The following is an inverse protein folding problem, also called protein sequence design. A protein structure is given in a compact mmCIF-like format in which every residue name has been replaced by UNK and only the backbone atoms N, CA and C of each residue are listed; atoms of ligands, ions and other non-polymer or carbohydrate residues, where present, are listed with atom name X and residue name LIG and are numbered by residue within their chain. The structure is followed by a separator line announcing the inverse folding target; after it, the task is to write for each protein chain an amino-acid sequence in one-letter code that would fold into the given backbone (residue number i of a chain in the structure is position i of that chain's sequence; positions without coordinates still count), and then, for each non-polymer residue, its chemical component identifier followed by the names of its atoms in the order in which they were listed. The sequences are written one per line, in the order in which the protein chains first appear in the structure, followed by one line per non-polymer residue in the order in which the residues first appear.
data_IF_946226332790
#
_entry.id   IF_946226332790
#
_cell.length_a   1.000
_cell.length_b   1.000
_cell.length_c   1.000
_cell.angle_alpha   90.00
_cell.angle_beta   90.00
_cell.angle_gamma   90.00
#
_symmetry.space_group_name_H-M   'P 1'
#
loop_
_entity.id
_entity.type
_entity.pdbx_description
1 polymer ?
#
# COMPACT_ATOMS: atom_id res chain seq x y z
N UNK A 1 0.11 13.43 7.32
CA UNK A 1 -0.18 11.82 7.55
C UNK A 1 -0.55 11.95 8.96
N UNK A 2 -2.33 11.60 8.82
CA UNK A 2 -2.51 11.16 10.35
C UNK A 2 -2.55 9.72 10.67
N UNK A 3 -1.25 9.69 11.57
CA UNK A 3 -0.74 8.21 11.90
C UNK A 3 -1.87 7.37 13.04
N UNK A 4 -2.47 8.77 14.05
CA UNK A 4 -3.84 8.13 14.58
C UNK A 4 -5.15 7.44 14.51
N UNK A 5 -5.04 7.47 12.97
CA UNK A 5 -6.16 7.11 12.53
C UNK A 5 -6.01 6.14 11.60
N UNK A 6 -5.21 6.18 10.72
CA UNK A 6 -3.95 4.90 9.93
C UNK A 6 -3.49 3.91 11.25
N UNK A 7 -3.10 4.00 12.54
CA UNK A 7 -3.12 3.03 13.30
C UNK A 7 -4.25 2.21 13.31
N UNK A 8 -5.49 3.16 13.85
CA UNK A 8 -6.54 2.46 13.86
C UNK A 8 -7.25 1.56 12.67
N UNK A 9 -6.53 2.03 12.14
CA UNK A 9 -7.17 0.84 10.65
C UNK A 9 -6.76 -0.22 10.50
N UNK A 10 -5.06 -0.24 10.72
CA UNK A 10 -4.47 -1.31 11.00
C UNK A 10 -4.98 -2.11 12.15
N UNK A 11 -5.11 -1.79 12.98
CA UNK A 11 -5.62 -2.54 14.22
C UNK A 11 -7.04 -3.33 14.55
N UNK A 12 -7.83 -1.96 13.86
CA UNK A 12 -9.40 -2.37 13.94
C UNK A 12 -9.44 -3.90 13.41
N UNK A 13 -10.64 -4.53 14.44
CA UNK A 13 -11.49 -5.56 13.81
C UNK A 13 -12.56 -5.24 13.90
N UNK A 14 -13.54 -6.00 12.27
CA UNK A 14 -14.49 -5.32 11.58
C UNK A 14 -15.17 -6.43 12.41
N UNK A 15 -15.50 -7.01 13.40
CA UNK A 15 -16.26 -7.90 13.90
C UNK A 15 -17.78 -6.76 15.12
N UNK A 16 -17.33 -5.41 14.78
CA UNK A 16 -17.75 -4.32 15.87
C UNK A 16 -18.87 -3.99 14.80
N UNK A 17 -18.34 -4.27 13.62
CA UNK A 17 -19.52 -3.59 12.18
C UNK A 17 -20.42 -4.70 12.03
N UNK A 18 -19.92 -6.02 12.15
CA UNK A 18 -20.97 -6.87 12.16
C UNK A 18 -21.74 -7.06 12.93
N UNK A 19 -21.29 -6.80 14.35
CA UNK A 19 -22.25 -6.87 15.49
C UNK A 19 -22.92 -5.77 15.04
N UNK A 20 -22.48 -4.43 15.01
CA UNK A 20 -24.04 -3.73 14.93
C UNK A 20 -24.64 -3.58 14.03
N UNK A 21 -24.25 -4.26 12.56
CA UNK A 21 -25.08 -4.45 11.31
C UNK A 21 -26.35 -5.66 11.81
N UNK A 22 -26.19 -6.52 12.67
CA UNK A 22 -26.55 -7.02 13.19
C UNK A 22 -27.48 -6.93 14.19
N UNK A 23 -27.42 -6.18 14.89
CA UNK A 23 -28.51 -5.68 16.13
C UNK A 23 -29.53 -4.28 14.99
N UNK A 24 -28.83 -3.76 14.39
CA UNK A 24 -29.72 -2.47 13.38
C UNK A 24 -30.74 -3.91 12.62
N UNK A 25 -29.79 -4.92 12.05
CA UNK A 25 -31.07 -5.47 11.59
C UNK A 25 -32.42 -6.46 12.47
N UNK A 26 -32.04 -6.81 13.55
CA UNK A 26 -32.86 -7.32 14.46
C UNK A 26 -33.85 -5.96 14.78
N UNK A 27 -33.63 -4.78 15.13
CA UNK A 27 -33.67 -3.48 14.86
C UNK A 27 -34.98 -3.08 14.26
N UNK A 28 -34.95 -3.44 12.88
CA UNK A 28 -35.78 -3.11 11.20
C UNK A 28 -36.57 -3.87 11.47
N UNK A 29 -36.38 -5.59 11.46
CA UNK A 29 -37.04 -6.40 11.79
C UNK A 29 -38.35 -6.57 12.28
N UNK A 30 -37.85 -6.12 14.07
CA UNK A 30 -38.67 -6.02 14.46
C UNK A 30 -39.72 -4.73 14.68
N UNK A 31 -39.13 -3.70 14.03
CA UNK A 31 -39.87 -2.49 13.67
C UNK A 31 -41.13 -2.88 12.23
N UNK A 32 -40.69 -3.60 11.57
CA UNK A 32 -41.73 -3.78 10.34
C UNK A 32 -42.48 -4.97 10.93
N UNK A 33 -42.38 -5.86 11.42
CA UNK A 33 -43.25 -6.98 12.15
C UNK A 33 -44.42 -5.78 12.87
N UNK A 34 -44.13 -5.26 13.59
CA UNK A 34 -44.88 -4.13 14.39
C UNK A 34 -45.81 -3.37 13.57
N UNK A 35 -45.33 -2.79 12.33
CA UNK A 35 -45.99 -1.94 11.61
C UNK A 35 -46.73 -2.97 10.52
N UNK A 36 -46.52 -3.96 10.02
CA UNK A 36 -46.90 -4.62 9.10
C UNK A 36 -47.94 -5.68 9.55
N UNK A 37 -48.12 -6.35 10.94
CA UNK A 37 -48.53 -7.39 11.43
C UNK A 37 -49.35 -6.91 12.74
N UNK A 38 -49.08 -6.15 13.00
CA UNK A 38 -49.96 -5.80 14.26
C UNK A 38 -49.32 -7.32 15.71
N UNK A 39 -48.20 -7.75 15.32
CA UNK A 39 -47.96 -9.20 16.00
C UNK A 39 -47.75 -8.72 17.15
N UNK A 40 -46.75 -7.61 17.80
CA UNK A 40 -46.23 -7.34 19.25
C UNK A 40 -47.16 -6.36 19.63
N UNK A 41 -48.15 -6.83 20.76
CA UNK A 41 -48.84 -5.69 21.70
C UNK A 41 -48.42 -5.18 22.81
N UNK A 42 -46.82 -5.39 22.63
CA UNK A 42 -46.10 -4.84 24.11
C UNK A 42 -46.20 -3.14 23.96
N UNK A 43 -46.07 -2.54 24.97
CA UNK A 43 -46.15 -0.79 25.19
C UNK A 43 -44.81 -1.25 25.45
N UNK A 44 -44.80 0.40 24.33
CA UNK A 44 -43.16 0.64 24.06
C UNK A 44 -42.12 0.19 22.78
N UNK A 45 -42.52 -0.99 21.99
CA UNK A 45 -42.23 -1.71 20.89
C UNK A 45 -41.73 -0.88 20.03
N UNK A 46 -42.30 0.57 19.70
CA UNK A 46 -42.21 0.95 18.79
C UNK A 46 -40.01 1.89 19.55
N UNK A 47 -40.40 2.32 20.43
CA UNK A 47 -39.52 3.02 21.01
C UNK A 47 -38.29 2.25 21.03
N UNK A 48 -38.62 0.83 21.38
CA UNK A 48 -37.92 -0.28 21.48
C UNK A 48 -36.60 -0.73 20.17
N UNK A 49 -37.61 -0.69 19.38
CA UNK A 49 -36.75 -1.04 17.64
C UNK A 49 -36.28 0.35 17.42
N UNK A 50 -36.70 0.92 17.17
CA UNK A 50 -36.05 2.64 17.21
C UNK A 50 -34.33 2.77 18.02
N UNK A 51 -34.55 2.38 19.23
CA UNK A 51 -33.31 2.14 20.06
C UNK A 51 -32.27 1.41 19.96
N UNK A 52 -32.88 0.25 19.29
CA UNK A 52 -31.63 -0.83 18.50
C UNK A 52 -31.50 -0.60 17.08
N UNK A 53 -32.06 0.29 16.57
CA UNK A 53 -31.85 0.32 15.43
C UNK A 53 -30.92 1.39 15.56
N UNK A 54 -30.69 2.71 16.12
CA UNK A 54 -29.89 3.80 16.18
C UNK A 54 -28.51 2.72 17.16
N UNK A 55 -28.72 2.35 18.15
CA UNK A 55 -27.63 2.18 18.95
C UNK A 55 -26.45 0.53 17.95
N UNK A 56 -27.53 -0.33 17.31
CA UNK A 56 -26.88 -0.69 16.34
C UNK A 56 -26.01 -0.06 15.32
N UNK A 57 -26.28 1.02 14.54
CA UNK A 57 -25.65 2.20 13.78
C UNK A 57 -24.69 2.85 14.26
N UNK A 58 -24.81 2.99 15.83
CA UNK A 58 -23.32 3.57 16.34
C UNK A 58 -22.37 2.86 16.82
N UNK A 59 -22.86 1.09 16.91
CA UNK A 59 -21.91 0.34 17.22
C UNK A 59 -20.94 0.14 15.89
N UNK A 60 -21.84 0.10 14.78
CA UNK A 60 -21.42 -0.53 13.24
C UNK A 60 -20.84 0.94 12.90
N UNK A 61 -20.78 2.26 13.01
CA UNK A 61 -20.61 3.22 12.18
C UNK A 61 -19.52 4.41 13.06
N UNK A 62 -19.59 4.24 14.27
CA UNK A 62 -18.64 5.26 15.22
C UNK A 62 -17.35 4.68 14.68
N UNK A 63 -16.66 3.72 14.89
CA UNK A 63 -15.75 3.11 15.05
C UNK A 63 -14.70 3.29 13.64
N UNK A 64 -15.89 2.89 12.04
CA UNK A 64 -15.83 3.02 11.24
C UNK A 64 -15.15 5.17 10.30
N UNK A 65 -15.61 5.75 11.02
CA UNK A 65 -15.83 7.16 10.90
C UNK A 65 -14.20 7.72 11.96
N UNK A 66 -13.83 6.54 12.85
CA UNK A 66 -12.51 7.09 13.61
C UNK A 66 -11.39 6.97 13.21
N UNK A 67 -11.57 6.25 11.66
CA UNK A 67 -10.38 5.07 11.54
C UNK A 67 -10.07 5.90 10.05
N UNK A 68 -9.05 5.87 9.10
CA UNK A 68 -8.66 6.15 7.75
C UNK A 68 -9.41 5.21 6.93
N UNK A 69 -9.90 5.31 6.03
CA UNK A 69 -10.59 4.36 4.57
C UNK A 69 -9.05 3.88 3.99
N UNK A 70 -9.52 2.91 3.09
CA UNK A 70 -8.46 2.45 2.29
C UNK A 70 -8.35 3.54 1.29
N UNK A 71 -9.32 4.18 0.86
CA UNK A 71 -9.05 5.19 -0.23
C UNK A 71 -8.04 6.38 0.47
N UNK A 72 -8.39 6.85 1.73
CA UNK A 72 -7.35 7.89 2.52
C UNK A 72 -6.11 7.53 1.79
N UNK A 73 -5.47 6.12 2.75
CA UNK A 73 -4.43 5.59 2.71
C UNK A 73 -3.83 5.50 1.16
N UNK A 74 -4.43 5.31 -0.07
CA UNK A 74 -4.06 5.06 -1.05
C UNK A 74 -4.15 6.25 -1.95
N UNK A 75 -4.79 7.46 -1.48
CA UNK A 75 -4.44 9.07 -1.72
C UNK A 75 -3.35 9.70 -1.01
N UNK A 76 -3.19 9.27 -0.03
CA UNK A 76 -2.01 9.52 1.28
C UNK A 76 -0.86 9.10 0.30
N UNK A 77 -0.61 7.78 0.34
CA UNK A 77 0.92 7.35 -0.56
C UNK A 77 0.52 8.07 -1.72
N UNK A 78 -0.20 8.34 -2.89
CA UNK A 78 0.11 9.26 -4.07
C UNK A 78 0.60 9.99 -3.99
N UNK A 79 0.11 10.83 -2.64
CA UNK A 79 0.40 12.41 -2.47
C UNK A 79 1.49 12.14 -2.41
N UNK A 80 2.52 11.84 -0.91
CA UNK A 80 3.83 11.27 -0.67
C UNK A 80 4.57 11.29 -1.65
N UNK A 81 4.19 10.65 -2.68
CA UNK A 81 5.18 9.74 -3.91
C UNK A 81 4.87 10.43 -5.30
N UNK A 82 3.61 10.73 -5.24
CA UNK A 82 3.82 11.52 -6.56
C UNK A 82 4.93 12.32 -7.72
N UNK A 83 5.63 12.94 -6.90
CA UNK A 83 6.76 14.20 -7.49
C UNK A 83 7.93 13.24 -6.57
N UNK A 84 8.30 11.93 -6.20
CA UNK A 84 9.62 11.70 -5.62
C UNK A 84 10.53 11.74 -6.37
N UNK A 85 10.03 10.64 -7.60
CA UNK A 85 11.39 10.63 -9.11
C UNK A 85 12.23 11.73 -9.26
N UNK A 86 11.35 13.06 -9.37
CA UNK A 86 11.36 14.12 -9.58
C UNK A 86 12.44 15.24 -8.54
N UNK A 87 12.04 14.92 -7.70
CA UNK A 87 12.94 15.70 -6.67
C UNK A 87 14.18 14.76 -6.71
N UNK A 88 14.06 13.58 -6.33
CA UNK A 88 14.94 13.08 -6.55
C UNK A 88 16.17 12.59 -8.11
N UNK A 89 15.50 13.34 -8.64
CA UNK A 89 16.30 13.66 -9.88
C UNK A 89 16.93 15.28 -10.09
N UNK A 90 16.39 16.05 -8.91
CA UNK A 90 16.78 17.44 -9.12
C UNK A 90 17.74 17.35 -8.35
N UNK A 91 17.49 16.64 -7.08
CA UNK A 91 19.23 15.96 -6.45
C UNK A 91 20.24 15.59 -7.30
N UNK A 92 19.67 14.35 -7.87
CA UNK A 92 20.57 13.87 -8.64
C UNK A 92 21.77 14.57 -9.57
N UNK A 93 20.91 15.42 -10.37
CA UNK A 93 21.59 16.38 -11.24
C UNK A 93 22.27 17.20 -10.93
N UNK A 94 22.69 17.56 -9.97
CA UNK A 94 23.51 18.96 -8.88
C UNK A 94 25.33 17.44 -9.12
N UNK A 95 24.92 15.80 -9.12
CA UNK A 95 26.23 15.65 -8.83
C UNK A 95 26.79 14.19 -10.53
N UNK A 96 25.43 14.39 -11.69
CA UNK A 96 25.33 13.59 -11.90
C UNK A 96 24.93 14.10 -13.06
N UNK A 97 25.02 13.65 -14.69
CA UNK A 97 24.69 13.97 -15.87
C UNK A 97 23.03 12.91 -16.15
N UNK A 98 22.19 13.57 -16.19
CA UNK A 98 20.73 12.48 -16.56
C UNK A 98 21.01 11.96 -17.88
N UNK A 99 20.34 10.75 -17.96
CA UNK A 99 20.37 9.85 -19.17
C UNK A 99 19.01 10.68 -20.14
N UNK A 100 19.88 11.31 -21.14
CA UNK A 100 18.57 12.27 -22.18
C UNK A 100 17.02 11.23 -21.97
N UNK A 101 17.43 10.29 -22.67
CA UNK A 101 16.23 9.27 -23.39
C UNK A 101 15.38 8.75 -22.37
N UNK A 102 15.57 8.53 -21.13
CA UNK A 102 15.34 7.85 -19.73
C UNK A 102 14.57 8.45 -18.31
N UNK A 103 13.32 8.73 -18.33
CA UNK A 103 13.03 9.53 -17.36
C UNK A 103 13.23 8.90 -16.24
N UNK A 104 12.84 9.55 -15.37
CA UNK A 104 13.04 9.17 -13.82
C UNK A 104 11.58 8.14 -13.49
N UNK A 105 11.70 7.55 -12.73
CA UNK A 105 10.70 6.49 -12.06
C UNK A 105 10.67 6.75 -11.16
N UNK A 106 8.93 6.34 -10.55
CA UNK A 106 8.85 5.97 -8.98
C UNK A 106 8.09 4.73 -8.61
N UNK A 107 8.74 4.29 -8.09
CA UNK A 107 7.76 3.04 -8.14
C UNK A 107 7.63 2.80 -6.58
N UNK A 108 6.73 1.54 -6.11
CA UNK A 108 6.61 1.37 -4.58
C UNK A 108 4.94 0.05 -4.23
N UNK A 109 5.45 0.10 -3.05
CA UNK A 109 4.88 -1.01 -2.87
C UNK A 109 4.18 -1.29 -0.93
N UNK A 110 3.68 -1.79 -0.96
CA UNK A 110 3.59 -2.10 1.02
C UNK A 110 4.84 -3.55 1.01
N UNK A 111 5.53 -2.81 2.14
CA UNK A 111 6.80 -4.23 3.00
C UNK A 111 5.91 -5.11 3.57
N UNK A 112 5.81 -6.34 3.17
CA UNK A 112 5.29 -7.54 3.85
C UNK A 112 6.51 -8.23 4.66
N UNK A 113 7.81 -7.82 4.71
CA UNK A 113 8.65 -8.28 5.47
C UNK A 113 9.10 -8.10 6.54
N UNK A 114 9.84 -8.26 7.92
CA UNK A 114 10.09 -7.31 8.93
C UNK A 114 9.53 -7.68 9.60
N UNK A 115 10.12 -6.86 11.17
CA UNK A 115 9.83 -6.79 12.39
C UNK A 115 8.52 -6.37 12.36
N UNK A 116 7.35 -6.05 12.95
CA UNK A 116 6.51 -4.93 13.44
C UNK A 116 5.48 -4.51 12.19
N UNK A 117 5.68 -5.81 11.44
CA UNK A 117 4.59 -5.15 10.16
C UNK A 117 2.95 -5.84 10.76
N UNK A 118 2.05 -5.05 10.75
CA UNK A 118 0.68 -5.10 10.57
C UNK A 118 0.22 -5.10 9.24
N UNK A 119 -0.58 -6.47 9.03
CA UNK A 119 -1.54 -6.60 8.11
C UNK A 119 -2.90 -6.81 7.99
N UNK A 120 -3.41 -5.77 7.30
CA UNK A 120 -4.75 -5.71 6.90
C UNK A 120 -5.62 -6.10 5.55
N UNK A 121 -6.00 -6.92 5.30
CA UNK A 121 -7.06 -7.23 4.34
C UNK A 121 -8.20 -5.89 3.92
N UNK A 122 -8.28 -4.96 2.79
CA UNK A 122 -9.20 -4.37 2.72
C UNK A 122 -10.48 -4.88 2.58
N UNK A 123 -11.60 -3.98 3.07
CA UNK A 123 -12.71 -5.03 2.92
C UNK A 123 -13.40 -4.41 1.69
N UNK A 124 -13.37 -3.71 1.02
CA UNK A 124 -13.81 -3.08 -0.53
C UNK A 124 -13.04 -3.97 -1.68
N UNK A 125 -11.74 -3.69 -1.36
CA UNK A 125 -11.41 -3.90 -2.51
C UNK A 125 -10.43 -5.11 -2.27
N UNK A 126 -10.56 -6.15 -0.78
CA UNK A 126 -10.04 -7.34 -0.43
C UNK A 126 -8.43 -7.15 -0.46
N UNK A 127 -7.77 -6.13 -1.31
CA UNK A 127 -6.20 -5.78 -1.17
C UNK A 127 -5.69 -6.16 0.14
N UNK A 128 -4.39 -6.68 0.68
CA UNK A 128 -3.64 -6.71 2.23
C UNK A 128 -2.48 -5.56 1.26
N UNK A 129 -2.75 -4.94 2.87
CA UNK A 129 -1.85 -3.41 2.96
C UNK A 129 -0.89 -3.92 4.33
N UNK A 130 -0.21 -3.45 4.27
CA UNK A 130 0.99 -3.49 5.71
C UNK A 130 0.77 -1.90 6.13
N UNK A 131 1.34 -1.99 7.46
CA UNK A 131 1.25 -0.54 7.91
C UNK A 131 2.99 0.14 7.46
N UNK A 132 3.74 -0.34 6.69
CA UNK A 132 4.83 -0.35 6.34
C UNK A 132 4.92 -0.01 4.57
N UNK A 133 5.07 1.06 4.00
CA UNK A 133 5.66 1.47 2.81
C UNK A 133 6.91 1.84 2.18
N UNK A 134 7.49 0.83 1.31
CA UNK A 134 8.41 1.73 0.42
C UNK A 134 8.27 1.84 -0.91
N UNK A 135 8.71 3.68 -0.95
CA UNK A 135 8.99 4.07 -2.05
C UNK A 135 10.18 4.14 -2.84
N UNK A 136 10.37 3.97 -4.06
CA UNK A 136 11.86 4.32 -4.42
C UNK A 136 11.59 4.70 -5.82
N UNK A 137 12.68 6.30 -5.86
CA UNK A 137 13.57 6.85 -7.04
C UNK A 137 14.33 6.16 -7.83
N UNK A 138 13.83 5.88 -9.20
CA UNK A 138 14.95 5.52 -10.38
C UNK A 138 15.35 6.15 -10.90
N UNK A 139 16.45 7.01 -10.87
CA UNK A 139 17.04 8.15 -11.65
C UNK A 139 18.14 7.89 -12.48
N UNK A 140 17.72 7.84 -13.89
CA UNK A 140 18.98 7.36 -14.63
C UNK A 140 20.57 8.20 -15.30
N UNK A 141 21.04 7.96 -14.94
CA UNK A 141 22.67 8.79 -15.49
C UNK A 141 22.93 8.45 -16.69
N UNK A 142 23.99 9.26 -16.94
CA UNK A 142 24.95 8.49 -18.09
C UNK A 142 25.69 7.39 -17.93
N UNK A 143 26.06 7.22 -16.44
CA UNK A 143 26.80 5.78 -15.99
C UNK A 143 26.40 4.94 -15.49
N UNK A 144 25.20 5.32 -14.62
CA UNK A 144 24.41 4.11 -14.57
C UNK A 144 22.52 4.69 -13.51
N UNK A 145 22.72 4.07 -12.67
CA UNK A 145 20.77 3.88 -12.20
C UNK A 145 21.57 4.33 -10.54
N UNK A 146 20.78 5.72 -10.06
CA UNK A 146 20.96 6.19 -9.13
C UNK A 146 19.31 5.85 -8.43
N UNK A 147 19.46 5.16 -7.67
CA UNK A 147 17.97 4.54 -6.70
C UNK A 147 18.09 5.27 -5.08
N UNK A 148 17.36 5.94 -4.56
CA UNK A 148 16.90 6.36 -3.45
C UNK A 148 15.62 5.48 -3.36
N UNK A 149 15.63 4.77 -2.16
CA UNK A 149 14.36 4.72 -1.37
C UNK A 149 14.29 4.78 0.04
N UNK A 150 12.59 5.33 -0.20
CA UNK A 150 12.10 5.91 1.12
C UNK A 150 10.99 4.81 1.75
N UNK A 151 11.27 3.70 2.63
CA UNK A 151 10.59 3.03 3.96
C UNK A 151 9.90 3.75 4.64
N UNK A 152 9.03 4.00 4.94
CA UNK A 152 8.44 4.69 6.25
C UNK A 152 6.74 4.20 6.34
N UNK A 153 7.06 4.08 7.91
CA UNK A 153 5.57 3.80 8.36
C UNK A 153 4.16 4.61 8.37
N UNK A 154 3.08 3.88 8.08
CA UNK A 154 1.98 4.81 8.09
C UNK A 154 1.29 4.97 9.32
N UNK A 155 1.65 4.29 10.29
CA UNK A 155 1.03 4.39 11.71
C UNK A 155 2.20 4.90 12.99
N UNK A 156 2.70 5.35 12.30
CA UNK A 156 4.30 6.19 13.28
C UNK A 156 5.11 7.10 12.62
N UNK A 157 5.59 8.21 12.97
CA UNK A 157 6.60 8.69 12.83
C UNK A 157 8.09 8.73 12.57
N UNK A 158 7.60 7.15 11.26
CA UNK A 158 9.05 6.93 11.08
C UNK A 158 9.60 6.62 9.81
N UNK A 159 10.84 6.72 9.20
CA UNK A 159 11.25 6.82 8.06
C UNK A 159 12.41 6.40 8.05
N UNK A 160 13.42 5.98 7.28
CA UNK A 160 14.05 5.05 6.91
C UNK A 160 14.70 5.64 4.81
N UNK A 161 15.51 6.57 5.10
CA UNK A 161 15.85 6.41 3.41
C UNK A 161 17.40 6.04 3.12
N UNK A 162 17.63 5.19 1.95
CA UNK A 162 18.71 4.28 1.87
C UNK A 162 19.04 5.16 0.08
N UNK A 163 20.45 5.46 -0.47
CA UNK A 163 20.67 5.74 -1.30
C UNK A 163 21.66 4.91 -1.99
N UNK A 164 21.82 4.30 -3.18
CA UNK A 164 22.42 3.32 -3.85
C UNK A 164 22.66 3.74 -5.30
N UNK A 165 23.91 3.86 -5.90
CA UNK A 165 24.55 4.12 -7.37
C UNK A 165 24.80 2.49 -7.95
N UNK A 166 24.21 2.11 -9.27
CA UNK A 166 24.59 1.09 -9.91
C UNK A 166 25.24 1.34 -11.22
N UNK A 167 26.35 1.63 -11.17
CA UNK A 167 27.29 1.10 -12.87
C UNK A 167 26.87 0.62 -14.05
N UNK A 168 26.17 1.11 -14.97
CA UNK A 168 25.55 0.09 -15.94
C UNK A 168 26.49 -0.87 -15.99
N UNK A 169 27.58 -0.87 -16.14
CA UNK A 169 28.85 -1.79 -16.64
C UNK A 169 28.69 -3.13 -15.78
N UNK A 170 28.34 -2.77 -14.10
CA UNK A 170 28.79 -4.14 -13.51
C UNK A 170 27.10 -4.55 -12.93
N UNK A 171 26.10 -3.93 -13.84
CA UNK A 171 24.38 -4.55 -13.40
C UNK A 171 24.69 -5.79 -14.70
N UNK A 172 24.25 -7.05 -14.12
CA UNK A 172 24.46 -8.12 -15.19
C UNK A 172 22.53 -7.81 -15.67
N UNK A 173 21.93 -7.59 -14.90
CA UNK A 173 20.51 -7.60 -15.61
C UNK A 173 19.28 -7.08 -14.02
N UNK A 174 17.99 -6.35 -14.94
CA UNK A 174 17.18 -5.93 -14.33
C UNK A 174 16.11 -6.56 -14.47
N UNK A 175 15.38 -7.22 -13.33
CA UNK A 175 14.20 -8.39 -14.06
C UNK A 175 13.13 -8.17 -12.63
N UNK A 176 12.22 -8.16 -13.16
CA UNK A 176 10.50 -8.46 -12.26
C UNK A 176 10.47 -9.67 -11.37
N UNK A 177 10.73 -9.93 -10.51
CA UNK A 177 10.27 -11.18 -9.57
C UNK A 177 9.28 -11.56 -8.87
N UNK A 178 8.19 -11.87 -9.17
CA UNK A 178 7.01 -12.01 -8.09
C UNK A 178 6.64 -13.28 -7.33
N UNK A 179 6.58 -13.36 -5.49
CA UNK A 179 6.68 -14.14 -5.03
C UNK A 179 5.41 -13.95 -4.06
N UNK A 180 4.89 -15.34 -3.65
CA UNK A 180 3.45 -16.00 -3.19
C UNK A 180 4.22 -16.10 -1.78
N UNK A 181 3.63 -14.57 -0.72
CA UNK A 181 3.86 -14.86 0.68
C UNK A 181 2.77 -14.97 1.81
N UNK A 182 3.34 -16.47 2.03
CA UNK A 182 1.82 -16.91 3.25
C UNK A 182 2.34 -16.54 4.78
N UNK A 183 1.54 -16.01 5.52
CA UNK A 183 1.44 -15.43 6.42
C UNK A 183 1.18 -16.41 7.73
N UNK A 184 0.98 -16.52 9.11
CA UNK A 184 0.63 -17.27 10.28
C UNK A 184 -0.79 -17.13 10.45
N UNK A 185 -1.38 -15.47 9.88
CA UNK A 185 -2.57 -15.40 10.04
C UNK A 185 -3.69 -15.22 9.40
N UNK A 186 -3.16 -16.68 8.20
CA UNK A 186 -3.63 -17.23 6.32
C UNK A 186 -3.95 -16.12 5.55
N UNK A 187 -3.01 -14.59 5.49
CA UNK A 187 -3.44 -13.95 4.68
C UNK A 187 -2.14 -14.68 3.60
N UNK A 188 -2.51 -14.72 2.27
CA UNK A 188 -2.01 -14.69 1.09
C UNK A 188 -1.69 -13.62 0.44
N UNK A 189 -0.52 -13.01 0.14
CA UNK A 189 0.02 -11.97 -1.01
C UNK A 189 1.02 -12.00 -1.92
N UNK A 190 0.31 -12.04 -3.46
CA UNK A 190 1.59 -11.36 -4.17
C UNK A 190 2.52 -10.45 -4.12
N UNK A 191 3.63 -10.76 -4.19
CA UNK A 191 4.10 -9.13 -3.75
C UNK A 191 5.21 -9.21 -4.89
N UNK A 192 5.65 -8.37 -5.82
CA UNK A 192 6.03 -8.00 -7.31
C UNK A 192 7.37 -7.08 -6.62
N UNK A 193 8.42 -7.05 -7.22
CA UNK A 193 9.91 -7.06 -6.99
C UNK A 193 10.74 -6.37 -7.94
N UNK A 194 11.32 -5.26 -8.38
CA UNK A 194 12.00 -5.31 -9.48
C UNK A 194 13.55 -5.72 -8.52
N UNK A 195 14.43 -6.22 -9.15
CA UNK A 195 15.61 -7.09 -8.87
C UNK A 195 16.48 -6.20 -9.80
N UNK A 196 17.20 -5.87 -8.89
CA UNK A 196 18.47 -5.30 -10.05
C UNK A 196 19.80 -6.46 -9.17
N UNK A 197 20.64 -7.27 -10.52
CA UNK A 197 21.66 -8.25 -9.86
C UNK A 197 23.08 -7.48 -10.67
N UNK A 198 23.88 -8.02 -9.39
CA UNK A 198 25.23 -7.40 -9.93
C UNK A 198 26.18 -8.43 -9.61
N UNK A 199 27.04 -9.12 -10.83
CA UNK A 199 27.94 -10.06 -10.41
C UNK A 199 27.94 -11.16 -10.36
N UNK A 200 26.13 -11.58 -10.40
CA UNK A 200 25.54 -12.62 -10.12
C UNK A 200 24.80 -12.48 -9.13
N UNK A 201 24.89 -11.42 -8.28
CA UNK A 201 24.11 -11.86 -7.21
C UNK A 201 23.16 -10.36 -7.01
N UNK A 202 22.34 -10.53 -6.16
CA UNK A 202 21.14 -9.91 -5.98
C UNK A 202 21.18 -8.86 -4.99
N UNK A 203 21.90 -7.35 -6.07
CA UNK A 203 22.29 -6.44 -5.21
C UNK A 203 21.01 -5.56 -4.72
N UNK A 204 20.21 -5.69 -5.08
CA UNK A 204 18.50 -4.72 -4.39
C UNK A 204 17.71 -5.13 -5.30
N UNK A 205 16.37 -5.44 -4.03
CA UNK A 205 15.21 -5.82 -4.26
C UNK A 205 14.12 -4.41 -3.95
N UNK A 206 13.30 -4.26 -5.17
CA UNK A 206 12.56 -2.83 -5.08
C UNK A 206 11.04 -3.15 -4.93
N UNK A 207 10.35 -3.25 -4.00
CA UNK A 207 8.92 -3.33 -4.06
C UNK A 207 8.24 -2.68 -5.19
N UNK A 208 7.38 -3.09 -5.72
CA UNK A 208 6.73 -2.92 -6.91
C UNK A 208 4.83 -3.32 -7.06
N UNK A 209 4.25 -2.13 -7.09
CA UNK A 209 2.75 -2.42 -6.85
C UNK A 209 2.11 -3.42 -8.37
N UNK A 210 2.69 -2.57 -9.64
CA UNK A 210 2.48 -2.98 -10.80
C UNK A 210 3.50 -3.54 -11.82
N UNK A 211 3.00 -5.00 -12.15
CA UNK A 211 4.30 -5.63 -12.55
C UNK A 211 4.52 -5.35 -13.90
N UNK A 212 3.26 -5.02 -14.85
CA UNK A 212 3.21 -4.36 -15.98
C UNK A 212 4.31 -3.10 -16.47
N UNK A 213 4.26 -2.56 -15.68
CA UNK A 213 4.81 -1.18 -15.32
C UNK A 213 5.95 -1.72 -15.11
N UNK A 214 6.70 -2.35 -14.27
CA UNK A 214 7.86 -2.52 -13.77
C UNK A 214 8.47 -3.46 -15.11
N UNK A 215 7.80 -4.29 -15.61
CA UNK A 215 8.14 -4.85 -16.97
C UNK A 215 8.84 -3.70 -17.66
N UNK A 216 8.08 -3.15 -18.23
CA UNK A 216 8.51 -1.93 -19.25
C UNK A 216 9.79 -1.18 -18.89
N UNK A 217 10.15 -0.80 -17.86
CA UNK A 217 10.61 -0.18 -17.07
C UNK A 217 12.36 -0.71 -16.77
N UNK A 218 11.84 -2.17 -16.38
CA UNK A 218 12.79 -3.04 -16.74
C UNK A 218 13.73 -3.39 -17.97
N UNK A 219 12.37 -4.14 -19.51
CA UNK A 219 13.32 -3.68 -20.73
C UNK A 219 13.62 -2.41 -21.24
N UNK A 220 13.36 -0.83 -20.75
CA UNK A 220 13.76 0.11 -20.79
C UNK A 220 15.56 0.10 -20.44
N UNK A 221 15.56 -0.23 -19.17
CA UNK A 221 16.87 -0.56 -18.60
C UNK A 221 17.50 -1.56 -18.88
N UNK A 222 17.39 -2.40 -19.08
CA UNK A 222 18.12 -3.49 -19.94
C UNK A 222 18.57 -3.44 -21.18
N UNK A 223 17.75 -2.97 -22.43
CA UNK A 223 18.02 -2.20 -23.48
C UNK A 223 19.49 -1.31 -23.24
N UNK A 224 19.06 0.10 -22.26
CA UNK A 224 20.54 0.86 -22.23
C UNK A 224 21.46 0.02 -21.49
N UNK A 225 21.41 -1.26 -20.94
CA UNK A 225 22.83 -1.96 -20.50
C UNK A 225 23.40 -2.23 -21.42
N UNK A 226 22.52 -2.91 -22.31
CA UNK A 226 23.50 -3.57 -23.75
C UNK A 226 24.03 -2.69 -24.27
N UNK A 227 23.52 -1.53 -24.84
CA UNK A 227 24.01 -0.26 -25.75
C UNK A 227 24.85 0.29 -25.10
N UNK A 228 25.20 0.65 -23.25
CA UNK A 228 26.33 0.46 -23.31
C UNK A 228 27.45 -0.43 -22.93
N UNK A 229 27.00 -1.39 -22.80
CA UNK A 229 28.38 -2.69 -22.60
C UNK A 229 28.64 -2.74 -24.38
N UNK A 230 27.53 -2.46 -25.43
CA UNK A 230 28.10 -2.90 -26.96
C UNK A 230 28.69 -2.12 -27.40
N UNK A 231 29.21 -0.73 -26.85
CA UNK A 231 29.45 0.66 -27.18
C UNK A 231 30.94 1.17 -26.81
N UNK A 232 31.46 0.07 -25.99
CA UNK A 232 32.79 -0.03 -25.97
C UNK A 232 33.43 -1.35 -26.73
#
# INVERSE_FOLDING_TARGET
MDYKKNLKYFNSNDKHFYIGAAIMAVGIICFSLYYFFWILFLPYHEITSLFLIIIGAGIAFVPLSMRSSEKDIDEMLLRSTGNYAMETAEKASLEHHLHPNIKPATVGNFVYDGEGIILRKGRIDSRVRSNIYAATAMVFTCRGIYVEQKRFSLTEKSMVVSENEFVYTDIDEVSVVTEALSFENGFRVKASFIVITVNGEEAMRIPTSNSSTADRLCEDINHTIKSVKNGR
#
